data_IF_882506108002
#
_entry.id   IF_882506108002
#
_cell.length_a   1.000
_cell.length_b   1.000
_cell.length_c   1.000
_cell.angle_alpha   90.00
_cell.angle_beta   90.00
_cell.angle_gamma   90.00
#
_symmetry.space_group_name_H-M   'P 1'
#
loop_
_entity.id
_entity.type
_entity.pdbx_description
1 polymer ?
#
# COMPACT_ATOMS: atom_id res chain seq x y z
N UNK A 1 -0.73 22.49 -32.63
CA UNK A 1 -0.14 21.99 -30.79
C UNK A 1 -0.92 22.51 -30.03
N UNK A 2 -1.91 23.24 -30.05
CA UNK A 2 -3.19 23.24 -28.93
C UNK A 2 -3.98 22.39 -29.02
N UNK A 3 -4.84 21.45 -30.26
CA UNK A 3 -5.87 20.53 -30.34
C UNK A 3 -5.54 19.57 -29.89
N UNK A 4 -4.39 18.93 -30.09
CA UNK A 4 -3.76 18.08 -28.97
C UNK A 4 -3.57 18.07 -27.54
N UNK A 5 -3.59 18.99 -26.84
CA UNK A 5 -3.52 19.52 -25.67
C UNK A 5 -4.67 19.75 -25.19
N UNK A 6 -5.89 19.89 -25.67
CA UNK A 6 -7.20 20.37 -25.32
C UNK A 6 -7.88 18.46 -25.01
N UNK A 7 -7.55 17.99 -26.47
CA UNK A 7 -7.99 16.75 -26.39
C UNK A 7 -7.67 15.72 -25.20
N UNK A 8 -6.00 15.97 -25.01
CA UNK A 8 -5.85 14.86 -24.16
C UNK A 8 -6.55 15.13 -22.64
N UNK A 9 -6.68 16.83 -22.37
CA UNK A 9 -6.99 17.19 -21.20
C UNK A 9 -9.11 16.94 -21.17
N UNK A 10 -9.50 16.31 -21.55
CA UNK A 10 -11.23 16.34 -22.48
C UNK A 10 -11.02 14.88 -22.26
N UNK A 11 -9.97 14.61 -22.56
CA UNK A 11 -10.42 12.84 -22.40
C UNK A 11 -10.02 12.23 -21.01
N UNK A 12 -8.43 12.94 -20.30
CA UNK A 12 -8.74 12.79 -18.75
C UNK A 12 -10.31 12.82 -17.87
N UNK A 13 -10.77 13.75 -17.88
CA UNK A 13 -12.43 13.78 -17.77
C UNK A 13 -13.52 12.64 -18.05
N UNK A 14 -13.42 12.73 -19.07
CA UNK A 14 -14.53 11.72 -19.67
C UNK A 14 -14.67 10.26 -18.71
N UNK A 15 -13.81 9.74 -18.71
CA UNK A 15 -13.54 8.15 -17.93
C UNK A 15 -13.20 8.82 -16.33
N UNK A 16 -14.04 9.04 -15.85
CA UNK A 16 -14.11 9.13 -13.96
C UNK A 16 -14.98 7.70 -13.01
N UNK A 17 -14.47 7.44 -11.84
CA UNK A 17 -15.16 6.82 -11.21
C UNK A 17 -16.84 7.43 -10.58
N UNK A 18 -17.51 6.29 -11.00
CA UNK A 18 -18.76 6.84 -10.58
C UNK A 18 -19.22 7.06 -8.98
N UNK A 19 -19.87 8.34 -8.92
CA UNK A 19 -20.08 8.99 -8.12
C UNK A 19 -20.65 8.18 -6.92
N UNK A 20 -20.55 8.53 -5.64
CA UNK A 20 -20.76 7.55 -4.39
C UNK A 20 -22.36 7.80 -4.00
N UNK A 21 -23.51 6.65 -4.34
CA UNK A 21 -24.67 6.94 -4.14
C UNK A 21 -24.62 5.79 -2.70
N UNK A 22 -25.77 5.55 -2.21
CA UNK A 22 -25.99 4.44 -1.49
C UNK A 22 -26.34 3.05 -1.75
N UNK A 23 -25.67 2.09 -2.03
CA UNK A 23 -25.98 0.51 -2.92
C UNK A 23 -25.13 0.92 -3.76
N UNK A 24 -23.98 1.96 -4.39
CA UNK A 24 -23.76 1.99 -5.83
C UNK A 24 -22.55 0.94 -6.01
N UNK A 25 -21.48 0.50 -4.49
CA UNK A 25 -20.71 -0.06 -4.60
C UNK A 25 -20.81 -1.82 -4.88
N UNK A 26 -20.11 -2.07 -5.13
CA UNK A 26 -20.09 -3.42 -5.83
C UNK A 26 -18.92 -4.66 -5.37
N UNK A 27 -19.05 -5.63 -5.32
CA UNK A 27 -18.35 -6.30 -4.94
C UNK A 27 -16.91 -6.00 -5.74
N UNK A 28 -15.49 -6.23 -5.22
CA UNK A 28 -14.17 -6.20 -5.91
C UNK A 28 -13.73 -7.55 -6.42
N UNK A 29 -13.66 -7.42 -7.48
CA UNK A 29 -13.03 -8.38 -8.54
C UNK A 29 -11.39 -9.39 -7.86
N UNK A 30 -10.67 -8.18 -7.08
CA UNK A 30 -9.60 -8.37 -6.53
C UNK A 30 -9.41 -9.14 -5.08
N UNK A 31 -10.53 -8.72 -4.39
CA UNK A 31 -10.02 -9.32 -3.04
C UNK A 31 -11.96 -9.92 -2.56
N UNK A 32 -13.00 -9.70 -3.87
CA UNK A 32 -14.31 -10.92 -3.25
C UNK A 32 -14.87 -10.16 -2.34
N UNK A 33 -14.81 -8.97 -1.56
CA UNK A 33 -15.03 -8.20 -0.57
C UNK A 33 -16.31 -7.39 -1.36
N UNK A 34 -17.64 -7.38 -0.28
CA UNK A 34 -18.80 -6.79 -1.03
C UNK A 34 -18.40 -5.37 -0.86
N UNK A 35 -19.78 -4.50 -1.39
CA UNK A 35 -19.45 -2.78 -1.06
C UNK A 35 -18.51 -2.01 -0.89
N UNK A 36 -17.56 -2.51 -1.67
CA UNK A 36 -15.97 -1.81 -1.25
C UNK A 36 -15.59 -1.56 -3.01
N UNK A 37 -16.08 -1.66 -4.30
CA UNK A 37 -15.42 -1.71 -5.51
C UNK A 37 -16.46 -0.37 -6.24
N UNK A 38 -15.45 0.76 -6.47
CA UNK A 38 -16.59 1.28 -7.01
C UNK A 38 -16.11 1.46 -9.01
N UNK A 39 -17.13 1.47 -9.81
CA UNK A 39 -16.51 1.28 -11.46
C UNK A 39 -16.19 2.37 -12.02
N UNK A 40 -15.55 2.46 -12.93
CA UNK A 40 -15.56 3.90 -13.88
C UNK A 40 -16.74 3.86 -14.98
N UNK A 41 -16.99 5.08 -15.03
CA UNK A 41 -18.14 5.53 -15.98
C UNK A 41 -17.53 5.93 -17.35
N UNK A 42 -18.09 6.00 -18.55
CA UNK A 42 -17.97 7.34 -19.64
C UNK A 42 -19.04 7.91 -19.09
N UNK A 43 -18.77 9.28 -18.97
CA UNK A 43 -19.57 10.27 -19.05
C UNK A 43 -20.92 10.67 -20.24
N UNK A 44 -19.66 10.38 -21.51
CA UNK A 44 -20.46 10.55 -22.86
C UNK A 44 -21.42 9.69 -23.06
N UNK A 45 -21.15 8.32 -22.12
CA UNK A 45 -22.33 7.01 -22.93
C UNK A 45 -21.84 6.00 -23.69
N UNK A 46 -20.73 6.71 -24.30
CA UNK A 46 -20.64 5.83 -25.63
C UNK A 46 -20.01 4.55 -25.13
N UNK A 47 -19.22 4.20 -23.99
CA UNK A 47 -18.68 3.21 -23.56
C UNK A 47 -19.09 2.76 -22.61
N UNK A 48 -19.59 1.36 -22.37
CA UNK A 48 -19.80 0.59 -20.72
C UNK A 48 -18.86 -0.22 -20.78
N UNK A 49 -18.37 0.03 -19.96
CA UNK A 49 -17.09 -0.62 -18.81
C UNK A 49 -17.49 -1.77 -18.67
N UNK A 50 -16.85 -3.39 -18.49
CA UNK A 50 -16.76 -4.35 -17.50
C UNK A 50 -17.15 -4.03 -16.11
N UNK A 51 -17.75 -4.72 -15.46
CA UNK A 51 -18.01 -4.80 -13.70
C UNK A 51 -16.49 -5.13 -13.73
N UNK A 52 -15.10 -5.06 -13.70
CA UNK A 52 -14.07 -5.44 -13.62
C UNK A 52 -13.54 -3.75 -13.70
N UNK A 53 -13.85 -3.13 -14.66
CA UNK A 53 -13.14 -1.46 -14.85
C UNK A 53 -13.17 -0.89 -13.72
N UNK A 54 -12.63 -0.36 -12.27
CA UNK A 54 -13.05 0.37 -11.46
C UNK A 54 -11.60 0.30 -10.27
N UNK A 55 -11.73 0.98 -9.11
CA UNK A 55 -10.96 0.86 -8.08
C UNK A 55 -11.60 0.20 -6.87
N UNK A 56 -10.61 -0.63 -5.83
CA UNK A 56 -11.36 -0.75 -4.44
C UNK A 56 -10.88 -0.34 -3.58
N UNK A 57 -11.47 0.17 -2.75
CA UNK A 57 -11.82 1.18 -1.48
C UNK A 57 -10.34 0.57 -0.48
N UNK A 58 -10.25 -0.68 -0.73
CA UNK A 58 -9.11 -1.36 -0.11
C UNK A 58 -7.88 -1.11 -0.96
N UNK A 59 -7.73 -0.14 -1.45
CA UNK A 59 -6.28 -0.02 -2.41
C UNK A 59 -4.96 -0.25 -1.83
N UNK A 60 -4.88 -0.06 -1.01
CA UNK A 60 -3.61 -0.27 0.02
C UNK A 60 -3.47 -2.02 0.64
N UNK A 61 -4.60 -2.52 0.73
CA UNK A 61 -4.30 -3.77 0.81
C UNK A 61 -5.09 -4.83 -0.02
N UNK A 62 -6.03 -4.81 -1.22
CA UNK A 62 -6.53 -4.94 -1.78
C UNK A 62 -5.55 -5.51 -3.77
N UNK A 63 -5.00 -3.09 -3.48
CA UNK A 63 -4.12 -3.11 -4.79
C UNK A 63 -4.97 -3.24 -5.91
N UNK A 64 -6.21 -3.59 -5.99
CA UNK A 64 -7.26 -3.68 -7.12
C UNK A 64 -7.63 -2.44 -7.79
N UNK A 65 -7.32 -1.76 -9.09
CA UNK A 65 -7.58 -0.68 -9.58
C UNK A 65 -6.90 -0.99 -11.01
N UNK A 66 -7.87 -1.08 -11.68
CA UNK A 66 -8.31 -1.38 -13.37
C UNK A 66 -8.66 -0.21 -14.29
N UNK A 67 -7.67 0.62 -14.50
CA UNK A 67 -8.17 1.88 -15.27
C UNK A 67 -8.65 1.53 -16.80
N UNK A 68 -9.66 2.69 -17.16
CA UNK A 68 -9.67 2.62 -18.16
C UNK A 68 -8.58 2.64 -19.21
N UNK A 69 -7.80 3.41 -18.82
CA UNK A 69 -6.30 3.42 -19.67
C UNK A 69 -6.03 1.98 -19.99
N UNK A 70 -5.75 1.27 -18.72
CA UNK A 70 -5.53 -0.49 -19.03
C UNK A 70 -6.48 -1.23 -19.82
N UNK A 71 -7.50 -1.33 -19.51
CA UNK A 71 -8.55 -1.32 -20.35
C UNK A 71 -8.77 -1.12 -21.86
N UNK A 72 -8.23 0.14 -22.38
CA UNK A 72 -8.13 0.24 -23.87
C UNK A 72 -6.68 -0.27 -24.05
N UNK A 73 -5.93 -0.82 -23.17
CA UNK A 73 -4.65 -1.27 -23.55
C UNK A 73 -4.59 -2.79 -24.37
N UNK A 74 -5.81 -3.32 -23.20
CA UNK A 74 -5.89 -4.95 -23.08
C UNK A 74 -6.84 -5.03 -24.09
N UNK A 75 -7.93 -4.02 -24.49
CA UNK A 75 -8.68 -3.95 -25.69
C UNK A 75 -8.81 -3.06 -27.06
N UNK A 76 -7.32 -3.35 -27.73
CA UNK A 76 -7.54 -2.00 -28.45
C UNK A 76 -8.53 -1.70 -29.56
N UNK A 77 -9.41 -3.01 -29.84
CA UNK A 77 -10.19 -2.74 -31.15
C UNK A 77 -11.43 -1.53 -30.66
N UNK A 78 -11.64 -1.62 -28.68
CA UNK A 78 -13.08 -0.86 -28.23
C UNK A 78 -12.00 0.73 -28.27
N UNK A 79 -10.75 0.80 -28.64
CA UNK A 79 -10.09 2.56 -28.44
C UNK A 79 -10.28 2.61 -29.55
N UNK A 80 -9.91 1.89 -30.80
CA UNK A 80 -10.31 2.32 -32.50
C UNK A 80 -11.78 2.54 -32.87
N UNK A 81 -12.69 2.27 -32.30
CA UNK A 81 -13.72 2.26 -32.27
C UNK A 81 -14.23 3.81 -31.99
N UNK A 82 -13.10 4.44 -30.52
CA UNK A 82 -13.91 5.52 -29.99
C UNK A 82 -13.13 6.70 -31.16
N UNK A 83 -12.04 6.38 -31.76
CA UNK A 83 -11.12 7.23 -32.49
C UNK A 83 -11.77 7.50 -33.64
N UNK A 84 -13.08 7.08 -34.30
CA UNK A 84 -13.76 7.99 -35.13
C UNK A 84 -13.52 6.95 -36.76
N UNK A 85 -12.44 5.99 -36.48
CA UNK A 85 -11.76 5.51 -37.73
C UNK A 85 -13.05 4.92 -38.19
N UNK A 86 -14.32 4.99 -38.19
CA UNK A 86 -15.14 4.23 -39.42
C UNK A 86 -14.45 3.80 -40.78
N UNK A 87 -14.22 2.48 -41.03
CA UNK A 87 -14.40 1.82 -42.35
C UNK A 87 -14.57 1.31 -42.32
N UNK A 88 -16.16 1.60 -43.44
CA UNK A 88 -17.47 0.90 -43.74
C UNK A 88 -17.04 -0.69 -44.50
N UNK A 89 -17.48 -1.66 -43.94
CA UNK A 89 -17.45 -2.64 -45.14
C UNK A 89 -17.19 -3.96 -44.32
N UNK A 90 -17.83 -4.95 -43.55
CA UNK A 90 -17.15 -6.25 -43.00
C UNK A 90 -18.19 -6.81 -42.67
N UNK A 91 -18.58 -8.08 -43.26
CA UNK A 91 -19.21 -9.20 -42.61
C UNK A 91 -19.46 -9.77 -41.15
N UNK A 92 -20.50 -9.67 -40.51
CA UNK A 92 -20.09 -10.25 -39.03
C UNK A 92 -19.86 -12.00 -39.23
N UNK A 93 -18.60 -11.46 -38.50
CA UNK A 93 -17.45 -13.13 -38.28
C UNK A 93 -17.90 -13.50 -37.50
N UNK A 94 -18.39 -14.94 -37.25
CA UNK A 94 -19.21 -15.73 -36.59
C UNK A 94 -18.20 -15.84 -35.29
N UNK A 95 -18.75 -15.92 -34.31
CA UNK A 95 -18.22 -15.83 -32.68
C UNK A 95 -17.20 -17.30 -32.89
N UNK A 96 -15.80 -16.66 -32.76
CA UNK A 96 -14.71 -17.80 -32.84
C UNK A 96 -14.80 -18.18 -31.27
N UNK A 97 -15.15 -19.64 -31.02
CA UNK A 97 -15.02 -20.83 -29.80
C UNK A 97 -14.32 -19.99 -28.69
N UNK A 98 -14.69 -19.83 -27.47
CA UNK A 98 -13.09 -19.50 -26.86
C UNK A 98 -11.75 -19.75 -26.68
N UNK A 99 -10.77 -19.56 -27.12
CA UNK A 99 -9.40 -20.27 -26.89
C UNK A 99 -9.36 -20.56 -25.90
N UNK A 100 -9.01 -21.69 -25.40
CA UNK A 100 -8.77 -22.39 -24.52
C UNK A 100 -7.63 -21.68 -23.43
N UNK A 101 -8.76 -21.31 -22.24
CA UNK A 101 -7.83 -20.53 -21.48
C UNK A 101 -6.29 -21.26 -20.47
N UNK A 102 -5.44 -20.04 -21.52
CA UNK A 102 -4.29 -20.33 -20.82
C UNK A 102 -4.23 -20.58 -19.30
N UNK A 103 -3.29 -21.08 -18.54
CA UNK A 103 -3.66 -21.14 -16.76
C UNK A 103 -3.02 -19.81 -16.54
N UNK A 104 -4.00 -18.88 -15.95
CA UNK A 104 -4.14 -17.84 -15.25
C UNK A 104 -2.81 -17.71 -14.58
N UNK A 105 -1.49 -17.48 -15.27
CA UNK A 105 -0.29 -16.95 -14.35
C UNK A 105 -1.01 -16.06 -13.71
N UNK A 106 -0.30 -16.52 -12.08
CA UNK A 106 -0.92 -15.07 -10.84
C UNK A 106 0.02 -14.25 -11.25
N UNK A 107 -0.76 -13.13 -11.40
CA UNK A 107 -0.17 -11.53 -11.68
C UNK A 107 1.71 -11.75 -10.70
N UNK A 108 2.62 -11.48 -11.18
CA UNK A 108 4.17 -11.27 -11.07
C UNK A 108 3.92 -9.94 -10.30
N UNK A 109 4.27 -9.81 -8.36
CA UNK A 109 4.49 -9.28 -7.90
C UNK A 109 5.54 -8.35 -8.16
N UNK A 110 5.94 -7.01 -8.00
CA UNK A 110 7.31 -6.41 -8.56
C UNK A 110 8.00 -5.86 -7.00
N UNK A 111 9.02 -5.87 -7.66
CA UNK A 111 9.81 -5.43 -5.94
C UNK A 111 10.71 -4.23 -6.73
N UNK A 112 10.86 -3.07 -5.96
CA UNK A 112 11.78 -2.22 -6.19
C UNK A 112 13.07 -2.35 -5.78
N UNK A 113 14.33 -1.59 -6.52
CA UNK A 113 15.64 -1.76 -6.38
C UNK A 113 16.09 -1.81 -5.01
N UNK A 114 17.10 -2.35 -4.35
CA UNK A 114 17.21 -2.38 -3.03
C UNK A 114 18.35 -1.28 -2.78
N UNK A 115 19.36 -1.16 -3.78
CA UNK A 115 20.10 0.49 -3.82
C UNK A 115 19.34 1.44 -3.53
N UNK A 116 17.66 1.07 -3.56
CA UNK A 116 17.21 2.51 -3.43
C UNK A 116 17.09 2.66 -1.91
N UNK A 117 16.77 1.79 -1.16
CA UNK A 117 16.38 2.13 0.04
C UNK A 117 18.02 2.21 0.70
N UNK A 118 19.30 2.12 0.00
CA UNK A 118 20.51 2.58 0.76
C UNK A 118 20.42 3.63 0.56
N UNK A 119 20.34 4.37 -1.16
CA UNK A 119 20.41 5.74 -1.05
C UNK A 119 19.61 6.82 -0.87
N UNK A 120 18.85 6.29 0.19
CA UNK A 120 17.33 6.71 0.86
C UNK A 120 18.22 6.63 2.29
N UNK A 121 19.10 6.06 2.67
CA UNK A 121 19.42 6.10 3.85
C UNK A 121 20.65 7.64 4.31
N UNK A 122 20.38 8.66 4.25
CA UNK A 122 21.01 9.77 4.14
C UNK A 122 19.97 11.23 4.08
N UNK A 123 20.66 12.18 4.44
CA UNK A 123 20.41 13.67 4.54
C UNK A 123 19.22 13.59 5.68
N UNK A 124 19.73 12.82 6.70
CA UNK A 124 18.82 13.15 7.48
C UNK A 124 18.42 14.56 8.20
N UNK A 125 19.29 15.63 8.14
CA UNK A 125 19.67 16.57 8.47
C UNK A 125 18.45 17.66 7.43
N UNK A 126 17.55 17.43 6.84
CA UNK A 126 16.43 17.53 6.38
C UNK A 126 15.26 16.88 6.38
N UNK A 127 15.40 15.60 7.01
CA UNK A 127 14.10 14.71 7.77
C UNK A 127 13.72 15.58 8.78
N UNK A 128 12.52 16.10 8.70
CA UNK A 128 11.65 16.43 9.71
C UNK A 128 11.35 15.31 10.73
N UNK A 129 10.91 13.69 10.36
CA UNK A 129 10.51 13.45 11.47
C UNK A 129 11.96 12.79 12.42
N UNK A 130 13.12 12.69 11.41
CA UNK A 130 14.58 12.11 12.18
C UNK A 130 14.51 13.58 12.96
N UNK A 131 15.08 14.98 12.98
CA UNK A 131 15.14 15.83 13.64
C UNK A 131 14.20 15.75 14.78
N UNK A 132 12.64 15.46 14.94
CA UNK A 132 11.91 15.40 15.99
C UNK A 132 11.95 14.55 16.78
N UNK A 133 12.55 13.08 16.18
CA UNK A 133 12.68 11.82 17.01
C UNK A 133 14.47 12.38 17.88
N UNK A 134 15.21 13.25 17.15
CA UNK A 134 16.39 13.07 18.00
C UNK A 134 16.39 14.04 18.82
N UNK A 135 15.42 15.17 19.17
CA UNK A 135 15.11 15.81 20.22
C UNK A 135 14.59 15.46 21.65
N UNK A 136 13.65 13.86 20.98
CA UNK A 136 12.81 13.24 22.08
C UNK A 136 14.06 12.29 22.76
N UNK A 137 14.60 11.67 21.89
CA UNK A 137 15.41 10.30 22.54
C UNK A 137 16.74 10.41 21.84
N UNK A 138 17.21 11.56 21.35
CA UNK A 138 18.81 11.63 21.35
C UNK A 138 19.25 10.87 19.96
N UNK A 139 20.52 11.65 19.19
CA UNK A 139 20.82 11.10 17.92
C UNK A 139 21.39 9.97 17.68
N UNK A 140 22.15 9.53 19.12
CA UNK A 140 22.66 8.08 18.67
C UNK A 140 21.64 7.15 18.40
N UNK A 141 20.58 6.85 19.78
CA UNK A 141 19.38 6.26 19.72
C UNK A 141 18.33 6.09 17.90
N UNK A 142 18.28 7.50 17.86
CA UNK A 142 17.64 7.71 16.44
C UNK A 142 18.72 7.19 15.12
N UNK A 143 19.66 7.10 15.17
CA UNK A 143 20.82 6.55 14.45
C UNK A 143 20.39 5.27 14.19
N UNK A 144 20.80 4.56 15.15
CA UNK A 144 20.53 2.52 15.46
C UNK A 144 19.17 2.69 14.90
N UNK A 145 18.08 3.35 15.57
CA UNK A 145 16.54 2.98 15.00
C UNK A 145 16.64 3.09 13.50
N UNK A 146 16.71 4.46 12.65
CA UNK A 146 16.46 4.45 11.47
C UNK A 146 17.25 3.64 11.08
N UNK A 147 18.64 3.26 10.72
CA UNK A 147 19.53 2.15 10.26
C UNK A 147 18.94 1.02 10.67
N UNK A 148 18.23 -0.11 11.78
CA UNK A 148 17.97 -0.84 11.87
C UNK A 148 16.52 -0.80 11.24
N UNK A 149 15.75 -0.34 11.36
CA UNK A 149 14.53 -0.23 10.20
C UNK A 149 14.49 -0.01 8.85
N UNK A 150 15.49 0.70 8.25
CA UNK A 150 15.79 1.45 7.00
C UNK A 150 14.80 2.21 6.18
N UNK A 151 14.91 2.98 7.79
CA UNK A 151 14.49 4.55 7.03
C UNK A 151 15.34 5.39 6.62
N UNK A 152 14.21 6.08 5.47
CA UNK A 152 15.17 6.84 4.49
C UNK A 152 14.57 8.27 4.52
N UNK A 153 15.30 9.35 3.88
CA UNK A 153 14.97 10.54 3.26
C UNK A 153 14.24 10.62 1.69
N UNK A 154 13.77 11.35 1.72
CA UNK A 154 12.94 11.98 0.47
C UNK A 154 13.01 13.53 0.27
N UNK A 155 13.82 13.70 -0.75
CA UNK A 155 13.51 15.55 -1.42
C UNK A 155 12.07 15.79 -1.48
N UNK A 156 11.24 14.48 -1.66
CA UNK A 156 9.98 15.59 -1.37
C UNK A 156 9.36 16.14 -0.45
N UNK A 157 8.48 16.99 -0.26
CA UNK A 157 7.86 18.47 0.42
C UNK A 157 9.15 18.76 1.17
N UNK A 158 10.31 19.02 0.95
CA UNK A 158 12.02 19.26 2.05
C UNK A 158 12.40 18.87 2.65
N UNK A 159 11.92 17.01 2.47
CA UNK A 159 12.94 16.36 3.51
C UNK A 159 11.75 14.94 4.12
N UNK A 160 10.76 14.52 3.26
CA UNK A 160 9.97 13.50 3.84
C UNK A 160 10.59 12.46 4.00
N UNK A 161 10.06 11.57 5.37
CA UNK A 161 10.17 10.36 5.66
C UNK A 161 10.09 8.95 4.41
N UNK A 162 11.17 8.06 4.43
CA UNK A 162 10.63 7.03 3.49
C UNK A 162 10.91 5.85 4.48
N UNK A 163 9.34 5.03 4.80
CA UNK A 163 9.38 4.10 5.19
C UNK A 163 9.51 3.04 4.29
N UNK A 164 10.48 2.43 4.33
CA UNK A 164 10.63 1.15 3.43
C UNK A 164 9.70 -0.20 4.20
N UNK A 165 8.82 -1.13 3.08
CA UNK A 165 8.66 -2.10 3.42
C UNK A 165 9.87 -3.36 2.53
N UNK A 166 9.84 -4.17 3.53
CA UNK A 166 11.26 -4.99 3.12
C UNK A 166 10.47 -6.37 3.69
N UNK A 167 10.76 -7.12 3.00
CA UNK A 167 10.07 -8.65 3.24
C UNK A 167 10.96 -9.51 3.49
N UNK A 168 10.94 -10.55 4.63
CA UNK A 168 11.45 -11.46 5.49
C UNK A 168 12.52 -12.27 4.06
N UNK A 169 12.49 -12.10 2.91
CA UNK A 169 13.25 -12.30 1.98
C UNK A 169 14.03 -11.22 1.29
N UNK A 170 14.30 -10.02 1.68
CA UNK A 170 14.91 -9.17 1.58
C UNK A 170 14.23 -8.27 0.26
N UNK A 171 13.68 -8.32 -0.06
CA UNK A 171 13.03 -7.92 -1.33
C UNK A 171 12.22 -6.72 -0.91
N UNK A 172 12.36 -5.78 -1.31
CA UNK A 172 11.29 -4.26 -1.35
C UNK A 172 10.17 -4.45 -2.33
N UNK A 173 9.48 -4.29 -1.45
CA UNK A 173 8.03 -4.11 -1.56
C UNK A 173 7.49 -3.00 -2.16
N UNK A 174 7.52 -2.22 -1.26
CA UNK A 174 7.13 -0.50 -1.26
C UNK A 174 7.72 0.20 -0.32
N UNK A 175 7.78 1.36 -0.99
CA UNK A 175 8.55 2.23 -0.04
C UNK A 175 7.50 3.90 0.19
N UNK A 176 6.93 4.02 1.17
CA UNK A 176 5.83 5.26 1.95
C UNK A 176 6.59 6.18 2.20
N UNK A 177 5.78 7.22 1.40
CA UNK A 177 6.97 8.32 1.34
C UNK A 177 5.65 9.13 2.62
N UNK A 178 6.14 10.08 3.36
CA UNK A 178 5.35 10.84 4.64
C UNK A 178 6.07 12.09 4.94
N UNK A 179 5.50 12.74 4.74
CA UNK A 179 5.49 14.48 5.70
C UNK A 179 5.07 14.57 6.78
N UNK A 180 6.19 15.15 7.68
CA UNK A 180 6.22 15.13 9.26
C UNK A 180 5.97 16.74 9.56
N UNK A 181 5.97 16.98 10.59
CA UNK A 181 6.28 18.45 11.11
C UNK A 181 7.99 18.36 12.79
N UNK A 182 8.08 18.91 12.23
CA UNK A 182 9.54 18.97 12.98
C UNK A 182 10.01 19.76 14.17
N UNK A 183 8.89 20.06 15.12
CA UNK A 183 8.53 20.23 15.92
C UNK A 183 7.78 19.47 16.96
N UNK A 184 6.30 19.50 16.09
CA UNK A 184 5.13 18.35 16.48
C UNK A 184 5.60 16.83 16.58
N UNK A 185 6.08 16.67 15.73
CA UNK A 185 5.87 15.05 15.31
C UNK A 185 4.82 14.44 14.34
N UNK A 186 3.92 15.52 14.45
CA UNK A 186 2.78 15.21 13.53
C UNK A 186 2.86 14.56 12.24
N UNK A 187 2.09 13.98 11.96
CA UNK A 187 1.80 13.96 10.20
C UNK A 187 1.35 15.08 9.07
N UNK A 188 1.71 15.60 8.36
CA UNK A 188 1.32 16.80 7.71
C UNK A 188 -0.13 16.14 7.16
N UNK A 189 -0.82 16.78 7.25
CA UNK A 189 -2.55 16.69 6.53
C UNK A 189 -2.67 17.85 5.71
N UNK A 190 -2.73 19.34 6.20
CA UNK A 190 -3.05 20.30 5.55
C UNK A 190 -1.77 21.09 4.99
N UNK A 191 -2.43 21.67 3.43
CA UNK A 191 -3.26 21.66 2.86
C UNK A 191 -3.20 20.77 2.09
N UNK A 192 -2.57 19.49 1.85
CA UNK A 192 -3.14 18.08 1.35
C UNK A 192 -2.39 17.23 2.31
N UNK A 193 -2.45 15.97 2.55
CA UNK A 193 -2.26 14.84 3.09
C UNK A 193 -1.21 14.47 2.20
N UNK A 194 0.18 14.07 2.82
CA UNK A 194 2.01 14.67 2.43
C UNK A 194 1.80 12.86 2.77
N UNK A 195 0.99 11.97 2.22
CA UNK A 195 1.42 11.05 1.83
C UNK A 195 1.78 10.51 0.30
N UNK A 196 2.80 9.40 0.19
CA UNK A 196 3.08 9.20 -1.45
C UNK A 196 3.87 7.80 -1.72
N UNK A 197 3.78 7.38 -2.50
CA UNK A 197 4.27 6.16 -2.64
C UNK A 197 6.39 6.23 -3.88
N UNK A 198 7.05 5.44 -3.01
CA UNK A 198 7.93 5.71 -4.10
C UNK A 198 8.33 5.30 -5.58
N UNK A 199 7.21 3.80 -6.13
CA UNK A 199 7.27 3.84 -7.01
C UNK A 199 6.37 4.56 -8.07
N UNK A 200 5.62 5.38 -7.11
CA UNK A 200 4.49 6.60 -7.74
C UNK A 200 6.00 7.95 -8.18
N UNK A 201 6.66 7.78 -7.35
CA UNK A 201 7.57 9.37 -7.64
C UNK A 201 8.21 8.77 -9.02
N UNK A 202 8.70 7.99 -8.49
CA UNK A 202 9.86 7.36 -9.50
C UNK A 202 9.18 7.00 -11.08
N UNK A 203 7.95 6.97 -11.05
CA UNK A 203 6.88 6.79 -12.39
C UNK A 203 7.34 5.33 -12.68
N UNK A 204 7.69 4.19 -11.53
CA UNK A 204 7.75 2.93 -12.35
C UNK A 204 6.63 2.63 -12.98
N UNK A 205 6.73 1.89 -14.63
CA UNK A 205 6.48 1.45 -15.11
C UNK A 205 6.00 -0.01 -14.86
N UNK A 206 3.73 -0.23 -14.68
CA UNK A 206 3.59 -0.97 -14.48
C UNK A 206 3.76 -2.21 -13.34
N UNK A 207 4.12 -1.37 -12.31
CA UNK A 207 4.53 -1.71 -10.91
C UNK A 207 3.15 -2.54 -9.96
N UNK A 208 3.33 -3.72 -10.04
CA UNK A 208 2.15 -3.89 -9.44
C UNK A 208 2.66 -4.50 -7.63
N UNK A 209 2.24 -3.08 -7.02
CA UNK A 209 2.62 -2.86 -5.55
C UNK A 209 1.54 -4.38 -4.88
N UNK A 210 3.06 -4.85 -3.66
CA UNK A 210 2.59 -5.75 -2.50
C UNK A 210 2.79 -5.24 -1.31
N UNK A 211 2.08 -4.98 -0.82
CA UNK A 211 2.80 -4.46 1.00
C UNK A 211 2.96 -5.63 1.82
N UNK A 212 4.41 -5.49 2.27
CA UNK A 212 4.67 -6.09 3.30
C UNK A 212 4.49 -5.52 5.03
N UNK A 213 4.44 -5.83 5.95
CA UNK A 213 4.56 -5.07 7.34
C UNK A 213 5.77 -4.19 7.26
N UNK A 214 5.76 -2.93 7.78
CA UNK A 214 6.82 -2.54 8.13
C UNK A 214 7.49 -2.89 9.45
N UNK A 215 9.10 -3.34 8.86
CA UNK A 215 10.14 -3.62 9.90
C UNK A 215 9.86 -5.58 9.74
N UNK A 216 9.43 -5.73 8.77
CA UNK A 216 9.21 -7.59 8.68
C UNK A 216 10.80 -8.12 7.99
N UNK A 217 11.46 -7.24 7.39
CA UNK A 217 12.97 -7.67 7.39
C UNK A 217 13.84 -8.13 8.73
N UNK A 218 13.37 -7.40 10.18
CA UNK A 218 13.80 -8.02 11.04
C UNK A 218 13.31 -9.21 11.37
N UNK A 219 12.41 -9.96 10.82
CA UNK A 219 11.93 -11.39 11.22
C UNK A 219 12.61 -12.45 10.46
N UNK A 220 14.10 -12.41 9.50
CA UNK A 220 14.80 -12.54 8.92
C UNK A 220 16.28 -13.13 9.85
N UNK A 221 16.07 -11.83 10.99
CA UNK A 221 17.50 -12.49 11.84
C UNK A 221 16.85 -13.88 12.79
N UNK A 222 17.32 -14.79 12.42
CA UNK A 222 17.74 -16.14 13.06
C UNK A 222 18.41 -16.69 14.39
N UNK A 223 19.02 -15.64 14.86
CA UNK A 223 19.53 -15.51 16.23
C UNK A 223 18.64 -15.69 17.27
N UNK A 224 19.22 -16.61 18.53
CA UNK A 224 18.19 -17.37 19.63
C UNK A 224 17.63 -15.57 20.57
N UNK A 225 18.14 -14.41 20.47
CA UNK A 225 17.85 -13.95 20.86
C UNK A 225 17.22 -12.92 19.84
N UNK A 226 16.45 -12.87 18.68
CA UNK A 226 15.82 -12.24 18.34
C UNK A 226 14.57 -13.05 17.66
N UNK A 227 14.94 -14.95 17.55
CA UNK A 227 13.99 -15.70 17.84
C UNK A 227 12.72 -15.37 19.05
N UNK A 228 13.54 -15.55 20.00
CA UNK A 228 13.38 -15.58 21.07
C UNK A 228 12.01 -14.55 21.39
N UNK A 229 11.94 -13.20 21.08
CA UNK A 229 11.49 -12.27 21.30
C UNK A 229 10.04 -12.01 20.53
N UNK A 230 9.09 -11.87 21.18
CA UNK A 230 8.01 -12.03 20.84
C UNK A 230 7.75 -10.46 19.66
N UNK A 231 6.40 -10.40 18.75
CA UNK A 231 6.60 -9.69 17.56
C UNK A 231 5.15 -8.92 17.91
N UNK A 232 5.32 -7.39 18.41
CA UNK A 232 4.34 -6.80 18.42
C UNK A 232 3.94 -6.05 17.13
N UNK A 233 3.03 -5.51 16.91
CA UNK A 233 1.96 -5.12 15.78
C UNK A 233 1.28 -3.88 16.39
N UNK A 234 1.57 -2.90 15.25
CA UNK A 234 0.86 -1.53 15.58
C UNK A 234 0.22 -1.07 14.50
N UNK A 235 -0.26 0.09 14.16
CA UNK A 235 -0.91 0.77 13.01
C UNK A 235 0.29 1.58 12.30
N UNK A 236 0.62 2.18 13.09
CA UNK A 236 1.45 3.40 12.29
C UNK A 236 3.21 3.05 12.18
N UNK A 237 3.80 2.98 11.42
CA UNK A 237 5.29 3.06 10.99
C UNK A 237 5.95 3.72 12.05
N UNK A 238 5.65 5.27 12.57
CA UNK A 238 5.71 5.68 13.41
C UNK A 238 5.58 5.57 14.77
N UNK A 239 4.66 4.92 15.00
CA UNK A 239 4.81 4.07 16.52
C UNK A 239 5.55 3.37 16.72
N UNK A 240 5.54 1.81 15.48
CA UNK A 240 6.61 0.98 15.67
C UNK A 240 7.93 1.62 16.45
N UNK A 241 8.48 2.48 15.36
CA UNK A 241 9.76 3.38 15.81
C UNK A 241 9.78 3.59 17.67
N UNK A 242 8.66 4.23 17.71
CA UNK A 242 8.78 5.04 18.94
C UNK A 242 8.89 3.61 20.05
N UNK A 243 7.37 2.71 19.95
CA UNK A 243 7.99 1.39 20.73
C UNK A 243 8.84 0.81 21.12
N UNK A 244 9.40 0.56 19.61
CA UNK A 244 10.81 -0.06 19.80
C UNK A 244 12.07 0.46 20.06
N UNK A 245 11.99 1.62 20.50
CA UNK A 245 13.33 2.45 21.47
C UNK A 245 12.65 2.13 22.89
N UNK A 246 11.42 2.24 23.36
CA UNK A 246 11.02 2.30 24.34
C UNK A 246 10.79 1.32 25.11
N UNK A 247 10.61 0.12 24.52
CA UNK A 247 10.25 -1.60 24.68
C UNK A 247 10.73 -2.03 23.91
N UNK A 248 11.86 -2.04 24.34
CA UNK A 248 12.48 -3.08 23.47
C UNK A 248 12.93 -4.61 23.46
N UNK A 249 11.93 -4.66 24.18
CA UNK A 249 11.79 -6.56 24.51
C UNK A 249 10.74 -7.52 23.42
N UNK A 250 10.44 -6.27 22.22
CA UNK A 250 9.17 -6.90 21.48
C UNK A 250 10.21 -6.43 19.94
N UNK A 251 10.11 -7.30 18.90
CA UNK A 251 10.11 -6.72 17.47
C UNK A 251 8.98 -6.31 17.18
N UNK A 252 8.90 -4.69 16.81
CA UNK A 252 7.70 -4.21 16.71
C UNK A 252 7.75 -3.99 14.74
N UNK A 253 6.17 -4.06 14.58
CA UNK A 253 6.09 -3.75 13.41
C UNK A 253 5.14 -3.21 12.51
N UNK A 254 4.70 -2.66 11.70
CA UNK A 254 3.33 -1.58 11.57
C UNK A 254 2.48 -2.25 10.03
N UNK A 255 1.21 -2.28 10.60
CA UNK A 255 0.47 -2.65 9.21
C UNK A 255 0.65 -1.56 8.41
N UNK A 256 1.13 0.10 8.27
CA UNK A 256 0.79 1.07 8.01
C UNK A 256 -0.43 1.71 7.71
N UNK A 257 -1.64 1.38 8.55
CA UNK A 257 -3.08 1.95 8.70
C UNK A 257 -3.99 0.49 9.12
N UNK A 258 -4.89 1.16 9.26
CA UNK A 258 -6.09 0.27 9.54
C UNK A 258 -6.32 -0.40 8.80
N UNK A 259 -6.37 -0.44 7.34
CA UNK A 259 -6.64 -0.86 6.13
C UNK A 259 -5.74 -1.07 5.73
N UNK A 260 -3.89 -1.40 6.41
CA UNK A 260 -2.75 -1.64 5.63
C UNK A 260 -2.61 -2.67 5.38
N UNK A 261 -1.67 -3.68 5.18
CA UNK A 261 -0.96 -4.61 4.43
C UNK A 261 -1.45 -6.04 5.22
N UNK A 262 -2.27 -6.06 6.46
CA UNK A 262 -2.42 -7.24 7.28
C UNK A 262 -3.64 -7.60 6.72
N UNK A 263 -2.83 -9.09 5.62
CA UNK A 263 -4.32 -9.71 5.55
C UNK A 263 -3.23 -11.11 5.38
N UNK A 264 -4.27 -12.04 5.10
CA UNK A 264 -4.09 -13.61 4.87
C UNK A 264 -2.48 -13.66 4.37
N UNK A 265 -2.00 -13.33 3.56
CA UNK A 265 -0.54 -13.64 3.44
C UNK A 265 0.55 -12.79 3.79
N UNK A 266 0.30 -11.74 4.32
CA UNK A 266 1.35 -10.80 5.35
C UNK A 266 1.70 -11.68 6.49
N UNK A 267 0.30 -12.39 6.71
CA UNK A 267 0.52 -13.18 7.81
C UNK A 267 1.27 -14.33 8.09
N UNK A 268 1.28 -14.53 6.99
CA UNK A 268 2.46 -15.86 6.83
C UNK A 268 4.10 -15.69 7.19
N UNK A 269 4.39 -14.42 7.13
CA UNK A 269 5.61 -13.64 7.90
C UNK A 269 5.85 -14.20 8.91
N UNK A 270 4.53 -14.33 9.95
CA UNK A 270 4.93 -14.38 11.39
C UNK A 270 4.47 -15.99 11.78
N UNK A 271 4.79 -16.44 10.67
CA UNK A 271 5.05 -18.23 11.18
C UNK A 271 5.65 -18.64 11.85
N UNK A 272 5.05 -19.21 13.35
CA UNK A 272 6.35 -19.97 14.77
C UNK A 272 5.94 -18.98 15.98
N UNK A 273 5.12 -17.89 15.54
CA UNK A 273 5.73 -16.49 16.72
C UNK A 273 4.74 -16.38 17.20
N UNK A 274 5.46 -15.71 18.26
CA UNK A 274 4.30 -15.20 19.35
C UNK A 274 3.56 -13.60 19.20
N UNK A 275 2.62 -12.97 18.59
CA UNK A 275 2.24 -12.20 17.85
C UNK A 275 1.00 -11.48 19.15
N UNK A 276 1.58 -10.52 19.27
CA UNK A 276 0.71 -9.58 20.44
C UNK A 276 0.18 -8.12 19.19
N UNK A 277 -1.04 -7.55 19.07
CA UNK A 277 -1.78 -6.94 18.18
C UNK A 277 -1.88 -5.48 19.19
N UNK A 278 -1.35 -4.29 19.24
CA UNK A 278 -1.75 -3.15 20.02
C UNK A 278 -2.34 -2.44 18.99
N UNK A 279 -3.61 -2.08 19.08
CA UNK A 279 -4.78 -1.31 18.23
C UNK A 279 -4.24 0.10 18.53
N UNK A 280 -4.67 0.87 17.75
CA UNK A 280 -4.55 2.67 18.28
C UNK A 280 -6.17 2.76 19.20
N UNK A 281 -6.56 3.91 19.96
CA UNK A 281 -7.44 3.90 21.01
C UNK A 281 -8.70 3.88 20.12
N UNK A 282 -9.70 3.11 20.19
CA UNK A 282 -11.46 2.78 20.28
C UNK A 282 -11.27 1.72 18.66
N UNK A 283 -9.97 0.99 18.52
CA UNK A 283 -9.70 0.10 17.12
C UNK A 283 -9.67 -0.73 17.78
N UNK A 284 -9.96 -1.62 19.01
CA UNK A 284 -9.33 -2.68 19.94
C UNK A 284 -10.21 -3.89 19.75
N UNK A 285 -11.78 -3.19 19.09
CA UNK A 285 -12.36 -4.49 18.76
C UNK A 285 -12.60 -4.79 17.38
N UNK A 286 -12.18 -3.50 16.23
CA UNK A 286 -12.03 -4.46 15.00
C UNK A 286 -10.51 -5.26 14.41
N UNK A 287 -9.65 -5.05 15.60
CA UNK A 287 -8.14 -5.49 15.90
C UNK A 287 -8.55 -7.44 16.34
N UNK A 288 -9.24 -7.38 17.38
CA UNK A 288 -9.75 -8.75 18.13
C UNK A 288 -10.54 -9.52 16.97
N UNK A 289 -11.06 -8.76 15.81
CA UNK A 289 -11.81 -9.74 14.94
C UNK A 289 -10.64 -10.09 13.47
N UNK A 290 -9.39 -9.68 13.97
CA UNK A 290 -8.61 -10.49 13.15
C UNK A 290 -7.29 -11.30 13.49
N UNK A 291 -7.53 -11.83 14.86
CA UNK A 291 -6.79 -13.04 15.89
C UNK A 291 -7.22 -14.55 15.04
N UNK A 292 -8.47 -14.75 14.77
CA UNK A 292 -8.79 -15.90 13.76
C UNK A 292 -7.60 -16.41 12.61
N UNK A 293 -7.12 -14.92 12.29
CA UNK A 293 -6.25 -15.35 11.10
C UNK A 293 -4.99 -15.34 11.01
N UNK A 294 -4.53 -14.89 12.16
CA UNK A 294 -3.12 -15.35 13.33
C UNK A 294 -3.11 -16.35 13.64
N UNK A 295 -4.09 -17.08 14.41
CA UNK A 295 -4.08 -18.40 15.22
C UNK A 295 -3.89 -19.48 14.26
N UNK A 296 -4.11 -19.75 13.29
CA UNK A 296 -3.40 -20.84 12.29
C UNK A 296 -1.40 -20.79 12.14
N UNK A 297 -1.19 -19.64 12.42
CA UNK A 297 -0.03 -19.12 11.62
C UNK A 297 1.13 -19.29 12.71
N UNK A 298 0.58 -18.13 13.76
CA UNK A 298 1.31 -18.01 14.76
C UNK A 298 1.36 -18.83 15.85
N UNK A 299 2.75 -19.01 16.95
CA UNK A 299 2.67 -19.89 18.10
C UNK A 299 1.54 -19.79 19.15
N UNK A 300 1.33 -18.30 19.05
CA UNK A 300 -0.19 -17.44 20.04
C UNK A 300 -0.38 -16.13 19.75
N UNK A 301 -1.03 -15.74 19.65
CA UNK A 301 -1.69 -14.05 18.95
C UNK A 301 -2.78 -14.06 20.30
N UNK A 302 -2.26 -12.86 20.44
CA UNK A 302 -3.23 -11.59 21.43
C UNK A 302 -3.30 -10.55 21.15
N UNK A 303 -4.88 -10.08 21.80
CA UNK A 303 -4.78 -8.54 21.22
C UNK A 303 -4.63 -7.72 22.87
N UNK A 304 -3.94 -6.48 22.60
CA UNK A 304 -3.81 -5.74 23.76
C UNK A 304 -5.11 -4.60 23.84
N UNK A 305 -5.58 -4.35 24.88
CA UNK A 305 -6.37 -3.61 25.52
C UNK A 305 -5.67 -2.04 25.89
N UNK A 306 -4.37 -2.27 25.99
CA UNK A 306 -3.21 -1.09 26.66
C UNK A 306 -4.21 0.05 27.14
N UNK A 307 -4.28 0.59 25.35
CA UNK A 307 -4.67 1.93 25.22
C UNK A 307 -5.95 2.32 25.69
N UNK A 308 -6.80 1.24 26.00
CA UNK A 308 -7.91 1.83 26.05
C UNK A 308 -8.22 1.41 27.59
N UNK A 309 -7.36 1.15 28.65
CA UNK A 309 -7.61 0.97 30.20
C UNK A 309 -6.63 2.09 30.57
N UNK A 310 -5.44 2.95 29.90
CA UNK A 310 -5.04 4.13 30.16
C UNK A 310 -5.40 5.15 29.82
N UNK A 311 -6.53 5.37 28.69
CA UNK A 311 -6.97 6.48 28.20
C UNK A 311 -8.58 7.26 29.10
#
# INVERSE_FOLDING_TARGET
MQKHVIDNIMNEYRFHLQKYKPGSKTVCPGCGRKSCFTRYIDEAGEISFPDSVGMCDHINSCGYHYTPKEYFRDNPAVKERLNGQERFGGTPIAARPPARALPEQKPRISFLPSDWVEQSMRRYDINPLYRYFTKVMGKENVDKLFSLYRVGTSRRWGGATVFWQIDRNSNVRAGKIMGYDAVTGHRIKEPFNQVSWVHSVRKVQDFRMKQCLFGEHLLSDNSAVMSAKPVAIVESEKTALVAAHFIPDFIWLATGGIHGCFNGEAVQALDGREVILFPDLKATEEWRQRLPMLEPVCRRATCSDLLERIA
#
